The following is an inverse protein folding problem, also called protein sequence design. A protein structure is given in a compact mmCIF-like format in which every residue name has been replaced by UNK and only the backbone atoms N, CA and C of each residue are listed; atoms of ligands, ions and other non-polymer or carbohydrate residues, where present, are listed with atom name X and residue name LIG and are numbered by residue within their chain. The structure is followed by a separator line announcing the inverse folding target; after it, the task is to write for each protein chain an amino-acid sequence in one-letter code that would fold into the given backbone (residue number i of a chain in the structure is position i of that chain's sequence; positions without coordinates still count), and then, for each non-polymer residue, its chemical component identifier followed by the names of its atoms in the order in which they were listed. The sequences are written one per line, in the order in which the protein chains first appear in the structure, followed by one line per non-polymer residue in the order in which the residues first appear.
data_IF_091960683897
#
_entry.id   IF_091960683897
#
_cell.length_a   1.000
_cell.length_b   1.000
_cell.length_c   1.000
_cell.angle_alpha   90.00
_cell.angle_beta   90.00
_cell.angle_gamma   90.00
#
_symmetry.space_group_name_H-M   'P 1'
#
loop_
_entity.id
_entity.type
_entity.pdbx_description
1 polymer ?
#
# COMPACT_ATOMS: atom_id res chain seq x y z
N UNK A 1 18.84 -15.38 -12.16
CA UNK A 1 17.70 -13.94 -13.17
C UNK A 1 17.27 -13.04 -11.98
N UNK A 2 17.96 -11.99 -12.52
CA UNK A 2 17.53 -10.80 -11.75
C UNK A 2 16.00 -10.47 -12.00
N UNK A 3 15.43 -10.08 -11.17
CA UNK A 3 13.72 -9.17 -11.31
C UNK A 3 14.08 -8.49 -12.60
N UNK A 4 14.61 -7.45 -12.05
CA UNK A 4 15.08 -6.60 -13.19
C UNK A 4 14.94 -7.28 -14.55
N UNK A 5 15.59 -8.17 -14.96
CA UNK A 5 15.64 -9.01 -16.40
C UNK A 5 15.06 -9.50 -16.80
N UNK A 6 13.57 -9.93 -16.36
CA UNK A 6 12.25 -10.86 -16.00
C UNK A 6 12.14 -10.60 -17.59
N UNK A 7 11.95 -11.12 -18.59
CA UNK A 7 11.20 -10.83 -19.62
C UNK A 7 9.69 -11.50 -20.14
N UNK A 8 9.09 -11.67 -19.08
CA UNK A 8 7.88 -12.23 -18.91
C UNK A 8 7.08 -10.87 -18.70
N UNK A 9 5.70 -10.80 -19.78
CA UNK A 9 4.56 -9.51 -19.15
C UNK A 9 3.70 -10.17 -18.47
N UNK A 10 3.46 -9.30 -17.31
CA UNK A 10 2.73 -9.23 -16.20
C UNK A 10 1.72 -8.48 -16.44
N UNK A 11 0.34 -8.24 -16.26
CA UNK A 11 -1.04 -7.54 -16.41
C UNK A 11 -1.20 -7.13 -14.89
N UNK A 12 -0.89 -5.94 -14.54
CA UNK A 12 -1.12 -4.57 -13.60
C UNK A 12 -2.48 -4.13 -13.55
N UNK A 13 -2.94 -3.87 -11.89
CA UNK A 13 -4.08 -3.03 -11.70
C UNK A 13 -3.71 -2.16 -10.55
N UNK A 14 -3.43 -0.72 -10.81
CA UNK A 14 -4.29 0.01 -9.42
C UNK A 14 -5.13 0.24 -9.32
N UNK A 15 -5.87 0.05 -7.99
CA UNK A 15 -7.49 -0.36 -7.90
C UNK A 15 -7.58 0.89 -6.41
N UNK A 16 -7.55 1.95 -7.58
CA UNK A 16 -8.61 2.98 -6.58
C UNK A 16 -9.25 3.38 -6.17
N UNK A 17 -10.48 4.15 -4.72
CA UNK A 17 -11.78 4.01 -5.13
C UNK A 17 -12.34 4.80 -6.00
N UNK A 18 -11.75 5.46 -6.78
CA UNK A 18 -12.78 6.63 -7.78
C UNK A 18 -12.44 5.92 -9.34
N UNK A 19 -11.13 5.59 -9.57
CA UNK A 19 -10.55 5.72 -11.02
C UNK A 19 -9.33 3.94 -10.19
N UNK A 20 -9.54 2.82 -11.55
CA UNK A 20 -8.87 1.93 -11.68
C UNK A 20 -7.53 1.99 -12.57
N UNK A 21 -6.57 2.17 -12.43
CA UNK A 21 -5.44 1.88 -13.76
C UNK A 21 -4.70 0.90 -14.16
N UNK A 22 -5.03 0.57 -14.96
CA UNK A 22 -4.04 -0.73 -15.64
C UNK A 22 -2.98 -0.49 -16.26
N UNK A 23 -2.18 -1.14 -16.79
CA UNK A 23 -0.83 -1.26 -17.24
C UNK A 23 -0.48 -3.06 -16.99
N UNK A 24 1.00 -2.74 -18.14
CA UNK A 24 1.82 -3.87 -17.80
C UNK A 24 3.35 -3.65 -17.89
N UNK A 25 3.93 -5.07 -17.09
CA UNK A 25 5.13 -4.50 -16.52
C UNK A 25 6.22 -5.42 -17.18
N UNK A 26 7.43 -5.51 -17.66
CA UNK A 26 8.72 -6.70 -17.40
C UNK A 26 9.49 -6.39 -17.21
N UNK A 27 9.79 -7.23 -16.07
CA UNK A 27 10.53 -6.81 -15.12
C UNK A 27 10.55 -5.58 -14.31
N UNK A 28 11.54 -4.62 -14.22
CA UNK A 28 11.09 -2.95 -13.74
C UNK A 28 10.89 -1.79 -14.47
N UNK A 29 10.09 -2.38 -15.52
CA UNK A 29 9.58 -1.39 -16.65
C UNK A 29 7.67 -1.48 -17.08
N UNK A 30 7.61 -0.71 -17.09
CA UNK A 30 6.37 -0.65 -17.31
C UNK A 30 6.26 -0.22 -19.33
N UNK A 31 5.31 -1.49 -19.65
CA UNK A 31 5.81 -1.94 -21.19
C UNK A 31 4.39 -1.81 -21.82
N UNK A 32 3.42 -1.08 -21.14
CA UNK A 32 1.72 -0.17 -21.70
C UNK A 32 1.65 0.59 -21.39
N UNK A 33 1.46 2.00 -21.99
CA UNK A 33 1.17 2.86 -21.49
C UNK A 33 -0.36 3.25 -20.83
N UNK A 34 -0.19 3.41 -19.67
CA UNK A 34 -1.39 3.49 -18.43
C UNK A 34 -3.06 3.78 -18.92
N UNK A 35 -3.67 2.79 -18.70
CA UNK A 35 -5.60 2.73 -19.18
C UNK A 35 -5.98 2.90 -17.56
N UNK A 36 -6.52 4.41 -17.99
CA UNK A 36 -7.32 4.29 -16.49
C UNK A 36 -9.20 4.42 -16.90
N UNK A 37 -9.52 3.50 -16.35
CA UNK A 37 -11.15 3.68 -16.17
C UNK A 37 -12.05 4.02 -14.64
N UNK A 38 -13.11 4.37 -14.71
CA UNK A 38 -13.55 4.84 -13.78
C UNK A 38 -13.99 3.13 -13.13
N UNK A 39 -13.81 3.50 -11.47
CA UNK A 39 -14.07 2.49 -11.22
C UNK A 39 -15.56 1.66 -10.66
N UNK A 40 -16.71 2.57 -10.92
CA UNK A 40 -17.95 2.14 -10.81
C UNK A 40 -17.82 1.88 -9.20
N UNK A 41 -17.31 1.95 -8.10
CA UNK A 41 -17.20 0.75 -6.87
C UNK A 41 -18.23 1.18 -6.17
N UNK A 42 -19.37 2.00 -6.57
CA UNK A 42 -20.76 1.34 -6.22
C UNK A 42 -21.93 0.22 -6.90
N UNK A 43 -21.61 -0.28 -7.94
CA UNK A 43 -22.04 -1.82 -8.09
C UNK A 43 -20.88 -2.89 -8.48
N UNK A 44 -21.24 -3.71 -8.00
CA UNK A 44 -20.70 -5.05 -8.25
C UNK A 44 -20.38 -5.42 -9.42
N UNK A 45 -21.62 -5.23 -10.68
CA UNK A 45 -21.22 -6.02 -12.07
C UNK A 45 -20.50 -4.88 -12.87
N UNK A 46 -21.05 -3.58 -12.60
CA UNK A 46 -20.06 -2.66 -13.35
C UNK A 46 -18.38 -2.33 -12.89
N UNK A 47 -18.23 -2.72 -11.41
CA UNK A 47 -17.06 -2.83 -11.42
C UNK A 47 -15.77 -4.09 -11.57
N UNK A 48 -16.53 -5.39 -11.51
CA UNK A 48 -15.91 -6.35 -11.88
C UNK A 48 -15.91 -6.49 -13.53
N UNK A 49 -16.92 -5.50 -14.27
CA UNK A 49 -17.26 -5.32 -15.58
C UNK A 49 -15.46 -4.52 -16.14
N UNK A 50 -15.66 -3.17 -15.61
CA UNK A 50 -14.35 -2.29 -15.46
C UNK A 50 -13.49 -2.97 -15.47
N UNK A 51 -13.13 -4.23 -14.25
CA UNK A 51 -12.13 -4.94 -14.12
C UNK A 51 -11.37 -5.76 -15.43
N UNK A 52 -12.21 -5.98 -16.01
CA UNK A 52 -11.99 -7.10 -17.32
C UNK A 52 -12.14 -6.49 -18.25
N UNK A 53 -12.52 -5.10 -18.57
CA UNK A 53 -12.40 -4.49 -19.61
C UNK A 53 -11.08 -3.51 -19.77
N UNK A 54 -10.52 -3.39 -18.22
CA UNK A 54 -9.51 -2.42 -18.40
C UNK A 54 -7.93 -3.31 -18.41
N UNK A 55 -8.06 -4.93 -17.94
CA UNK A 55 -7.20 -5.97 -18.15
C UNK A 55 -6.96 -6.63 -20.34
N UNK A 56 -8.43 -6.41 -20.37
CA UNK A 56 -8.39 -7.06 -22.03
C UNK A 56 -7.83 -5.87 -22.77
N UNK A 57 -8.14 -4.44 -22.33
CA UNK A 57 -7.31 -3.44 -23.63
C UNK A 57 -5.65 -3.25 -23.41
N UNK A 58 -5.63 -3.16 -21.67
CA UNK A 58 -3.75 -3.38 -21.73
C UNK A 58 -3.28 -4.88 -22.61
N UNK A 59 -4.01 -6.00 -22.24
CA UNK A 59 -3.42 -7.16 -22.95
C UNK A 59 -3.34 -6.88 -24.60
N UNK A 60 -4.24 -6.31 -25.34
CA UNK A 60 -3.91 -6.08 -26.81
C UNK A 60 -2.95 -5.07 -27.27
N UNK A 61 -2.48 -3.91 -25.98
CA UNK A 61 -1.66 -3.46 -26.31
C UNK A 61 0.25 -4.32 -25.66
N UNK A 62 -0.05 -5.44 -25.39
CA UNK A 62 1.10 -6.01 -24.66
C UNK A 62 1.78 -6.27 -25.68
N UNK A 63 3.36 -5.91 -25.55
CA UNK A 63 4.61 -6.37 -26.62
C UNK A 63 4.73 -7.55 -26.77
N UNK A 64 4.09 -8.39 -25.75
CA UNK A 64 3.98 -10.49 -25.96
C UNK A 64 2.75 -10.57 -24.66
N UNK A 65 2.30 -11.69 -25.52
CA UNK A 65 1.70 -12.79 -24.77
C UNK A 65 1.70 -12.62 -22.82
N UNK A 66 0.63 -12.18 -22.16
CA UNK A 66 0.94 -11.92 -20.49
C UNK A 66 0.99 -13.34 -20.34
N UNK A 67 1.37 -13.43 -19.33
CA UNK A 67 2.08 -14.57 -18.36
C UNK A 67 0.95 -14.22 -17.29
N UNK A 68 1.07 -13.77 -16.50
CA UNK A 68 0.53 -13.76 -15.23
C UNK A 68 -0.74 -12.50 -15.45
N UNK A 69 -1.78 -12.11 -14.23
CA UNK A 69 -2.46 -11.04 -13.73
C UNK A 69 -1.98 -10.77 -12.09
N UNK A 70 -0.86 -9.60 -12.53
CA UNK A 70 -0.41 -9.47 -10.67
C UNK A 70 -0.95 -8.04 -10.00
N UNK A 71 -1.76 -8.26 -8.40
CA UNK A 71 -2.03 -6.06 -8.64
C UNK A 71 -2.63 -6.46 -7.74
N UNK A 72 -2.19 -5.17 -6.62
CA UNK A 72 -3.15 -5.49 -5.45
C UNK A 72 -4.38 -4.71 -5.26
N UNK A 73 -5.00 -5.41 -3.96
CA UNK A 73 -6.50 -5.04 -4.12
C UNK A 73 -6.75 -5.06 -2.74
N UNK A 74 -7.82 -4.37 -1.93
CA UNK A 74 -7.87 -4.12 -0.65
C UNK A 74 -8.34 -4.99 0.31
N UNK A 75 -8.15 -5.25 1.49
CA UNK A 75 -8.92 -6.24 2.46
C UNK A 75 -9.72 -5.69 3.21
N UNK A 76 -10.56 -7.08 4.01
CA UNK A 76 -9.75 -8.25 4.22
C UNK A 76 -10.28 -8.95 3.01
N UNK A 77 -9.81 -10.11 2.76
CA UNK A 77 -9.34 -10.98 1.79
C UNK A 77 -8.67 -12.23 2.19
N UNK A 78 -8.99 -13.31 1.03
CA UNK A 78 -8.60 -14.45 1.16
C UNK A 78 -7.55 -14.93 -0.11
N UNK A 79 -5.87 -13.49 -0.02
CA UNK A 79 -5.27 -13.74 -1.07
C UNK A 79 -5.00 -14.57 -1.97
N UNK A 80 -4.40 -16.20 -1.31
CA UNK A 80 -4.26 -17.35 -1.92
C UNK A 80 -5.83 -17.77 -2.95
N UNK A 81 -6.50 -17.50 -2.28
CA UNK A 81 -7.88 -18.15 -3.16
C UNK A 81 -8.21 -17.13 -4.47
N UNK A 82 -7.53 -15.90 -4.34
CA UNK A 82 -7.92 -14.79 -5.01
C UNK A 82 -9.65 -14.08 -4.39
N UNK A 83 -9.88 -13.97 -3.07
CA UNK A 83 -11.31 -13.87 -2.62
C UNK A 83 -11.49 -13.03 -2.10
N UNK A 84 -12.24 -11.48 -2.78
CA UNK A 84 -12.18 -10.35 -1.50
C UNK A 84 -13.49 -10.23 -0.26
N UNK A 85 -12.97 -10.60 0.40
CA UNK A 85 -14.05 -9.75 1.42
C UNK A 85 -14.86 -8.79 1.84
N UNK A 86 -16.00 -8.51 2.42
CA UNK A 86 -16.85 -7.11 2.57
C UNK A 86 -15.72 -6.31 2.59
N UNK A 87 -15.79 -5.11 2.10
CA UNK A 87 -14.83 -3.96 1.64
C UNK A 87 -15.57 -2.85 2.24
N UNK A 88 -15.08 -2.01 3.26
CA UNK A 88 -15.98 -0.51 3.61
C UNK A 88 -15.58 0.50 2.70
N UNK A 89 -14.58 0.66 1.90
CA UNK A 89 -14.06 1.65 0.94
C UNK A 89 -14.52 1.27 -0.39
N UNK A 90 -14.68 0.00 -0.78
CA UNK A 90 -15.84 -0.01 -1.93
C UNK A 90 -16.68 -0.62 -2.29
N UNK A 91 -17.85 -0.16 -2.07
CA UNK A 91 -19.36 -0.33 -1.56
C UNK A 91 -20.14 -1.39 -2.65
N UNK A 92 -19.56 -2.06 -3.91
CA UNK A 92 -19.78 -2.85 -4.42
C UNK A 92 -19.03 -4.46 -3.91
N UNK A 93 -17.92 -4.43 -2.67
CA UNK A 93 -17.36 -5.74 -2.25
C UNK A 93 -18.56 -5.64 -1.35
N UNK A 94 -19.09 -5.06 -0.70
CA UNK A 94 -19.70 -5.16 1.02
C UNK A 94 -20.17 -6.02 1.30
N UNK A 95 -20.90 -7.04 0.26
CA UNK A 95 -21.22 -8.47 0.65
C UNK A 95 -20.01 -9.17 0.65
N UNK A 96 -18.52 -9.25 0.23
CA UNK A 96 -17.95 -10.02 0.55
C UNK A 96 -17.92 -11.18 -0.43
N UNK A 97 -16.79 -12.25 -0.08
CA UNK A 97 -17.28 -13.74 -0.81
C UNK A 97 -16.76 -13.38 -2.67
N UNK A 98 -16.27 -12.43 -3.26
CA UNK A 98 -16.20 -12.73 -4.51
C UNK A 98 -15.22 -12.90 -4.91
N UNK A 99 -14.92 -14.20 -5.39
CA UNK A 99 -13.98 -14.34 -5.90
C UNK A 99 -13.36 -13.86 -7.69
N UNK A 100 -12.60 -12.81 -7.05
CA UNK A 100 -12.19 -12.45 -8.07
C UNK A 100 -10.85 -12.77 -8.88
N UNK A 101 -9.91 -13.71 -8.02
CA UNK A 101 -8.40 -13.96 -8.70
C UNK A 101 -9.21 -15.09 -9.96
N UNK A 102 -10.12 -15.76 -8.82
CA UNK A 102 -11.14 -16.78 -9.92
C UNK A 102 -11.55 -16.83 -11.64
N UNK A 103 -12.19 -15.86 -11.27
CA UNK A 103 -13.20 -15.17 -12.24
C UNK A 103 -12.29 -14.47 -13.53
N UNK A 104 -10.93 -14.05 -13.21
CA UNK A 104 -10.24 -13.43 -13.95
C UNK A 104 -9.40 -14.28 -14.10
N UNK A 105 -8.76 -15.61 -13.39
CA UNK A 105 -8.14 -16.83 -13.71
C UNK A 105 -8.81 -17.55 -15.37
N UNK A 106 -9.99 -17.49 -15.13
CA UNK A 106 -10.73 -18.21 -16.14
C UNK A 106 -10.87 -17.57 -17.37
N UNK A 107 -11.11 -15.98 -17.17
CA UNK A 107 -11.77 -15.01 -18.46
C UNK A 107 -10.18 -15.18 -19.46
N UNK A 108 -8.72 -15.04 -18.70
CA UNK A 108 -7.77 -14.42 -18.90
C UNK A 108 -6.78 -15.85 -19.73
N UNK A 109 -7.84 -16.77 -18.87
CA UNK A 109 -6.53 -18.49 -19.02
C UNK A 109 -5.02 -18.04 -18.89
N UNK A 110 -5.09 -17.40 -17.57
CA UNK A 110 -3.55 -17.17 -16.89
C UNK A 110 -3.66 -16.99 -15.49
N UNK A 111 -2.73 -17.34 -14.24
CA UNK A 111 -2.54 -17.36 -13.11
C UNK A 111 -2.87 -15.87 -12.99
N UNK A 112 -3.89 -15.99 -11.49
CA UNK A 112 -3.74 -14.14 -11.04
C UNK A 112 -3.17 -14.40 -9.86
N UNK A 113 -2.28 -13.18 -9.38
CA UNK A 113 -2.13 -13.15 -8.25
C UNK A 113 -2.45 -11.45 -7.29
N UNK A 114 -2.98 -11.82 -6.05
CA UNK A 114 -3.80 -10.97 -5.50
C UNK A 114 -2.97 -10.34 -4.13
N UNK A 115 -2.67 -9.44 -3.77
CA UNK A 115 -2.30 -9.18 -2.10
C UNK A 115 -2.95 -7.86 -2.04
N UNK A 116 -2.14 -7.67 -0.52
CA UNK A 116 -2.81 -6.62 0.08
C UNK A 116 -2.03 -5.26 -0.86
N UNK A 117 -2.07 -3.88 -0.42
CA UNK A 117 -1.32 -2.73 -1.32
C UNK A 117 0.34 -3.32 -0.08
N UNK A 118 0.05 -2.76 1.08
CA UNK A 118 1.03 -2.67 2.17
C UNK A 118 2.08 -4.23 2.04
N UNK A 119 1.49 -5.30 1.59
CA UNK A 119 2.07 -6.61 1.25
C UNK A 119 3.03 -6.30 -0.24
N UNK A 120 2.12 -6.15 -1.03
CA UNK A 120 3.19 -5.79 -2.44
C UNK A 120 4.30 -4.38 -2.19
N UNK A 121 4.08 -3.66 -1.16
CA UNK A 121 5.19 -2.74 -0.93
C UNK A 121 5.89 -3.54 -0.65
N UNK A 122 5.60 -3.89 0.42
CA UNK A 122 7.37 -4.90 1.78
C UNK A 122 7.84 -5.42 -0.11
N UNK A 123 7.16 -6.25 -0.17
CA UNK A 123 7.72 -7.39 -1.07
C UNK A 123 8.62 -6.94 -2.35
N UNK A 124 8.10 -5.49 -2.94
CA UNK A 124 8.98 -4.85 -4.09
C UNK A 124 10.48 -4.22 -3.69
N UNK A 125 9.92 -4.07 -2.02
CA UNK A 125 10.99 -3.25 -1.81
C UNK A 125 12.53 -4.10 -0.81
N UNK A 126 11.64 -5.62 -0.79
CA UNK A 126 12.58 -6.81 -0.51
C UNK A 126 13.10 -6.89 -1.33
N UNK A 127 12.85 -7.17 -2.80
CA UNK A 127 13.43 -7.67 -4.09
C UNK A 127 14.40 -6.31 -4.70
N UNK A 128 13.47 -5.54 -5.04
CA UNK A 128 14.24 -5.04 -6.04
C UNK A 128 14.26 -3.58 -5.42
N UNK A 129 14.20 -3.07 -4.32
CA UNK A 129 14.17 -2.04 -3.55
C UNK A 129 15.42 -1.65 -2.53
N UNK A 130 14.48 -1.34 -1.21
CA UNK A 130 15.49 -1.09 -0.34
C UNK A 130 16.10 -1.95 0.55
N UNK A 131 15.87 -3.28 0.47
CA UNK A 131 16.64 -4.44 0.95
C UNK A 131 18.25 -4.55 0.03
N UNK A 132 17.62 -5.03 -1.20
CA UNK A 132 19.30 -5.17 -1.97
C UNK A 132 19.58 -3.99 -1.93
N UNK A 133 19.10 -2.76 -1.88
CA UNK A 133 20.08 -2.02 -1.93
C UNK A 133 20.70 -1.49 -0.75
N UNK A 134 20.57 -1.51 0.71
CA UNK A 134 21.25 -1.63 2.26
C UNK A 134 22.24 -2.90 2.01
N UNK A 135 21.67 -3.88 1.29
CA UNK A 135 22.48 -5.54 1.25
C UNK A 135 24.20 -4.55 0.27
N UNK A 136 23.85 -4.26 -0.70
CA UNK A 136 24.35 -3.69 -1.49
C UNK A 136 26.00 -2.56 -1.10
N UNK A 137 25.23 -1.26 -0.02
CA UNK A 137 26.23 -0.58 0.71
C UNK A 137 27.02 -1.24 1.86
N UNK A 138 26.14 -2.48 2.83
CA UNK A 138 27.49 -3.39 3.68
C UNK A 138 28.08 -4.20 2.57
N UNK A 139 27.63 -4.19 1.27
CA UNK A 139 29.27 -4.94 0.30
C UNK A 139 30.18 -4.68 -0.09
N UNK A 140 30.00 -3.00 -0.20
CA UNK A 140 30.51 -1.70 -0.54
C UNK A 140 31.90 -1.96 0.47
N UNK A 141 31.25 -1.45 1.79
CA UNK A 141 31.69 -1.18 2.81
C UNK A 141 32.47 -2.34 3.97
N UNK A 142 32.53 -3.62 2.59
CA UNK A 142 33.32 -4.66 3.55
C UNK A 142 32.82 -5.57 4.57
N UNK A 143 31.43 -4.88 5.07
CA UNK A 143 30.40 -5.92 6.28
C UNK A 143 29.94 -6.72 6.01
N UNK A 144 30.17 -8.22 7.11
CA UNK A 144 29.95 -9.45 6.74
C UNK A 144 28.36 -9.42 6.98
N UNK A 145 27.76 -8.04 7.43
CA UNK A 145 26.11 -8.09 7.43
C UNK A 145 25.37 -8.35 6.61
N UNK A 146 24.19 -8.99 6.34
CA UNK A 146 23.17 -9.47 5.33
C UNK A 146 22.04 -9.16 6.36
N UNK A 147 21.23 -8.39 5.44
CA UNK A 147 19.52 -8.82 6.56
C UNK A 147 19.08 -9.43 4.85
N UNK A 148 17.81 -10.06 5.27
CA UNK A 148 16.75 -11.13 4.42
C UNK A 148 15.41 -10.68 4.99
N UNK A 149 15.70 -9.86 5.89
CA UNK A 149 14.02 -9.83 6.77
C UNK A 149 13.48 -8.20 6.45
N UNK A 150 12.11 -7.98 5.68
CA UNK A 150 12.05 -6.65 5.79
C UNK A 150 11.01 -6.28 6.57
N UNK A 151 10.17 -5.53 7.04
CA UNK A 151 9.04 -5.18 7.35
C UNK A 151 8.61 -3.59 6.56
N UNK A 152 8.04 -3.82 5.52
CA UNK A 152 7.32 -2.75 5.13
C UNK A 152 6.34 -2.00 5.50
N UNK A 153 6.56 -0.64 5.92
CA UNK A 153 4.82 0.39 6.42
C UNK A 153 4.44 1.27 5.35
N UNK A 154 3.27 1.35 5.39
CA UNK A 154 2.65 2.42 4.39
C UNK A 154 1.93 3.08 4.93
N UNK A 155 2.18 4.76 5.13
CA UNK A 155 1.15 6.06 5.52
C UNK A 155 0.67 6.49 4.43
N UNK A 156 -0.75 6.70 4.46
CA UNK A 156 -1.67 7.26 3.50
C UNK A 156 -3.03 7.09 4.40
N UNK A 157 -3.66 6.94 3.33
CA UNK A 157 -5.05 6.27 3.79
C UNK A 157 -5.53 5.74 4.73
N UNK A 158 -4.58 4.85 5.13
CA UNK A 158 -4.63 4.07 6.46
C UNK A 158 -3.15 3.80 6.67
N UNK A 159 -3.22 3.14 7.56
CA UNK A 159 -1.29 2.43 8.02
C UNK A 159 -1.26 0.93 7.74
N UNK A 160 -0.97 0.90 6.59
CA UNK A 160 -0.14 -0.86 6.05
C UNK A 160 0.78 -1.08 6.67
N UNK A 161 0.60 -2.73 6.38
CA UNK A 161 2.06 -2.87 6.47
C UNK A 161 2.33 -4.44 5.77
N UNK A 162 3.30 -4.84 5.55
CA UNK A 162 3.89 -6.27 5.24
C UNK A 162 4.99 -6.52 5.55
N UNK A 163 5.26 -8.55 5.82
CA UNK A 163 6.54 -8.73 6.03
C UNK A 163 7.11 -9.79 4.82
N UNK A 164 8.17 -9.26 4.70
CA UNK A 164 8.62 -10.30 4.12
C UNK A 164 10.49 -11.20 4.85
N UNK A 165 10.66 -12.31 4.43
CA UNK A 165 11.36 -13.00 5.36
C UNK A 165 12.22 -13.75 4.27
N UNK A 166 13.08 -14.50 4.27
CA UNK A 166 14.19 -14.57 3.47
C UNK A 166 13.38 -14.72 1.83
N UNK A 167 13.15 -13.18 0.96
CA UNK A 167 12.51 -13.16 0.11
C UNK A 167 11.45 -13.21 -0.20
N UNK A 168 10.46 -13.73 0.61
CA UNK A 168 9.39 -14.26 0.66
C UNK A 168 8.70 -13.78 1.35
N UNK A 169 6.84 -12.98 0.70
CA UNK A 169 6.39 -12.61 1.50
C UNK A 169 5.66 -13.45 2.45
N UNK A 170 5.31 -12.78 3.75
CA UNK A 170 4.50 -13.96 4.70
C UNK A 170 3.30 -13.14 5.29
N UNK A 171 2.12 -13.69 4.77
CA UNK A 171 0.86 -13.17 4.43
C UNK A 171 0.44 -13.54 5.70
N UNK A 172 0.83 -14.66 6.40
CA UNK A 172 -0.18 -15.49 7.81
C UNK A 172 -1.04 -16.38 7.22
N UNK A 173 -1.43 -17.05 8.31
CA UNK A 173 -2.95 -18.16 7.85
C UNK A 173 -4.47 -17.44 6.95
N UNK A 174 -3.87 -16.25 7.28
CA UNK A 174 -5.91 -15.46 7.92
C UNK A 174 -5.74 -14.10 6.91
N UNK A 175 -4.36 -14.11 6.12
CA UNK A 175 -3.89 -12.97 5.11
C UNK A 175 -4.02 -11.78 5.56
N UNK A 176 -3.37 -11.89 7.08
CA UNK A 176 -3.34 -10.66 7.84
C UNK A 176 -2.10 -10.52 8.38
N UNK A 177 -0.91 -11.27 7.78
CA UNK A 177 0.31 -11.22 8.49
C UNK A 177 1.06 -9.88 7.99
N UNK A 178 1.58 -8.81 8.95
CA UNK A 178 2.19 -7.34 8.78
C UNK A 178 1.20 -6.57 8.91
N UNK A 179 -0.16 -6.65 8.75
CA UNK A 179 -1.16 -6.11 8.86
C UNK A 179 -1.13 -5.38 10.43
N UNK A 180 -0.50 -4.26 10.37
CA UNK A 180 -0.28 -3.15 11.58
C UNK A 180 -1.92 -2.50 11.91
N UNK A 181 -2.38 -2.20 10.76
CA UNK A 181 -3.77 -1.04 11.62
C UNK A 181 -4.16 -1.20 12.78
N UNK A 182 -4.88 -2.94 13.17
CA UNK A 182 -5.23 -2.72 14.48
C UNK A 182 -4.70 -3.05 15.44
N UNK A 183 -3.25 -2.69 15.99
CA UNK A 183 -2.31 -2.60 16.62
C UNK A 183 -3.23 -1.49 17.54
N UNK A 184 -2.88 -1.25 19.00
CA UNK A 184 -3.53 -0.47 19.97
C UNK A 184 -2.87 0.67 19.83
N UNK A 185 -3.75 1.82 19.54
CA UNK A 185 -3.71 3.35 19.77
C UNK A 185 -2.75 3.94 20.95
N UNK A 186 -1.57 4.36 21.44
CA UNK A 186 -1.35 4.66 22.65
C UNK A 186 -1.51 6.07 23.05
N UNK A 187 -2.45 6.53 22.50
CA UNK A 187 -2.91 8.24 22.07
C UNK A 187 -4.08 8.02 22.76
N UNK A 188 -4.80 7.04 21.83
CA UNK A 188 -6.31 6.90 22.42
C UNK A 188 -6.78 5.36 22.40
N UNK A 189 -6.74 4.80 23.85
CA UNK A 189 -7.01 3.52 24.17
C UNK A 189 -8.32 2.71 23.55
N UNK A 190 -8.94 3.70 23.00
CA UNK A 190 -10.55 3.44 22.70
C UNK A 190 -10.33 3.42 21.14
N UNK A 191 -9.40 3.15 20.57
CA UNK A 191 -8.92 3.41 19.00
C UNK A 191 -7.78 2.40 18.25
N UNK A 192 -7.79 2.21 17.10
CA UNK A 192 -6.83 1.60 16.70
C UNK A 192 -5.73 2.40 16.30
N UNK A 193 -4.36 1.73 16.04
CA UNK A 193 -3.49 2.92 15.65
C UNK A 193 -3.49 3.84 14.31
N UNK A 194 -4.58 3.02 13.30
CA UNK A 194 -4.79 3.54 12.39
C UNK A 194 -5.51 5.29 12.49
N UNK A 195 -6.18 5.05 13.69
CA UNK A 195 -6.80 6.51 13.73
C UNK A 195 -5.37 8.07 14.38
N UNK A 196 -4.24 7.27 14.50
CA UNK A 196 -3.29 8.24 14.84
C UNK A 196 -2.33 8.36 13.58
N UNK A 197 -2.24 7.28 12.88
CA UNK A 197 -1.48 7.04 11.81
C UNK A 197 -2.45 7.39 10.52
N UNK A 198 -2.81 8.29 9.77
CA UNK A 198 -3.59 8.37 8.37
C UNK A 198 -3.45 9.64 7.99
N UNK A 199 -3.89 9.87 7.13
CA UNK A 199 -4.60 11.45 6.36
C UNK A 199 -5.17 11.67 7.03
N UNK A 200 -6.28 11.00 7.81
CA UNK A 200 -7.34 11.62 8.78
C UNK A 200 -6.93 12.42 10.08
N UNK A 201 -5.85 11.84 10.23
CA UNK A 201 -5.65 11.54 12.05
C UNK A 201 -4.70 13.22 11.82
N UNK A 202 -3.65 13.23 10.76
CA UNK A 202 -3.67 14.55 10.37
C UNK A 202 -4.49 15.71 10.55
N UNK A 203 -5.39 15.73 9.92
CA UNK A 203 -6.26 16.08 9.43
C UNK A 203 -7.00 16.68 10.45
N UNK A 204 -7.63 16.10 11.39
CA UNK A 204 -7.94 15.78 12.73
C UNK A 204 -7.06 16.88 13.47
N UNK A 205 -5.82 16.43 13.98
CA UNK A 205 -5.30 16.87 14.94
C UNK A 205 -4.84 18.37 14.83
N UNK A 206 -4.86 18.50 13.27
CA UNK A 206 -4.94 20.06 13.09
C UNK A 206 -5.88 20.98 13.28
N UNK A 207 -7.19 20.07 12.41
CA UNK A 207 -8.32 20.98 13.05
C UNK A 207 -8.32 21.49 14.72
N UNK A 208 -8.08 20.07 15.25
CA UNK A 208 -8.09 20.35 16.99
C UNK A 208 -6.78 21.67 17.25
N UNK A 209 -5.81 21.59 16.61
CA UNK A 209 -4.69 22.55 17.00
C UNK A 209 -4.78 23.91 16.49
N UNK A 210 -5.68 24.25 15.69
CA UNK A 210 -5.79 25.12 14.50
C UNK A 210 -7.10 25.89 15.16
N UNK A 211 -8.19 24.89 15.96
CA UNK A 211 -9.69 25.79 16.34
C UNK A 211 -10.36 25.55 15.18
N UNK A 212 -10.41 24.63 14.48
CA UNK A 212 -11.33 24.81 12.87
C UNK A 212 -11.87 23.40 13.20
N UNK A 213 -13.49 23.53 12.40
CA UNK A 213 -13.94 22.39 12.05
C UNK A 213 -13.07 21.35 11.13
N UNK A 214 -12.95 19.91 11.28
CA UNK A 214 -12.43 18.78 10.55
C UNK A 214 -12.46 18.78 8.91
N UNK A 215 -14.01 19.24 8.73
CA UNK A 215 -14.53 19.38 7.21
C UNK A 215 -13.57 20.45 6.30
N UNK A 216 -12.91 21.54 7.12
CA UNK A 216 -12.70 22.62 6.32
C UNK A 216 -10.93 22.63 6.41
N UNK A 217 -10.20 21.19 7.75
CA UNK A 217 -9.28 21.20 7.36
C UNK A 217 -8.49 20.91 6.05
N UNK A 218 -7.26 20.95 5.76
CA UNK A 218 -6.68 21.10 4.76
C UNK A 218 -5.67 19.66 4.51
N UNK A 219 -5.53 19.50 3.03
CA UNK A 219 -4.97 17.75 3.18
C UNK A 219 -3.53 18.04 3.68
N UNK A 220 -3.05 17.10 4.12
CA UNK A 220 -1.41 16.93 4.55
C UNK A 220 -0.47 17.69 4.30
N UNK A 221 -0.50 17.68 2.98
CA UNK A 221 0.49 17.89 2.10
C UNK A 221 0.46 20.01 2.22
N UNK A 222 -0.48 20.56 2.53
CA UNK A 222 -1.10 22.18 2.99
C UNK A 222 -0.47 22.07 4.57
N UNK A 223 -1.21 21.43 5.32
CA UNK A 223 -0.44 21.31 6.27
C UNK A 223 1.18 21.07 6.63
N UNK A 224 1.34 20.25 5.79
CA UNK A 224 2.90 20.55 5.70
C UNK A 224 3.81 21.45 5.58
N UNK A 225 3.20 22.25 4.24
CA UNK A 225 3.69 23.75 4.29
C UNK A 225 3.20 24.59 5.10
N UNK A 226 2.41 24.67 5.74
CA UNK A 226 1.97 25.41 7.02
C UNK A 226 3.08 25.19 8.00
N UNK A 227 3.52 24.11 8.79
CA UNK A 227 4.37 23.80 9.80
C UNK A 227 5.91 24.17 9.03
N UNK A 228 6.49 24.04 7.84
CA UNK A 228 7.34 24.74 7.28
C UNK A 228 7.70 26.33 7.49
N UNK A 229 6.04 27.24 7.26
CA UNK A 229 6.04 28.26 7.45
C UNK A 229 5.37 29.35 5.89
N UNK A 230 5.41 27.67 5.03
CA UNK A 230 5.21 28.06 3.63
C UNK A 230 4.14 28.45 3.29
N UNK A 231 3.41 28.14 4.38
CA UNK A 231 1.42 28.94 3.63
C UNK A 231 0.91 29.39 5.08
N UNK A 232 -0.03 29.90 4.65
CA UNK A 232 -1.03 30.67 5.90
C UNK A 232 -1.70 29.38 6.56
N UNK A 233 -1.59 29.52 8.19
CA UNK A 233 -2.23 28.80 9.23
C UNK A 233 -1.50 29.13 10.62
N UNK A 234 -1.77 27.63 11.14
CA UNK A 234 -1.50 27.28 12.54
C UNK A 234 -0.55 26.54 12.23
N UNK A 235 0.35 27.09 12.26
CA UNK A 235 1.98 26.17 12.43
C UNK A 235 2.12 25.41 13.90
N UNK A 236 1.96 26.20 14.66
CA UNK A 236 1.69 25.14 15.77
C UNK A 236 1.07 24.06 16.01
N UNK A 237 0.07 24.05 15.29
CA UNK A 237 -1.19 22.97 14.82
C UNK A 237 -0.47 21.94 14.33
N UNK A 238 0.20 22.56 12.82
CA UNK A 238 0.62 21.44 11.52
C UNK A 238 1.97 20.49 12.22
N UNK A 239 2.98 21.56 13.10
CA UNK A 239 4.09 20.69 13.74
C UNK A 239 3.54 19.01 14.75
N UNK A 240 2.36 20.03 15.65
CA UNK A 240 1.88 18.90 16.86
C UNK A 240 1.28 18.04 15.75
N UNK A 241 -0.03 18.14 14.86
CA UNK A 241 -0.27 17.09 13.86
C UNK A 241 0.77 15.91 13.68
N UNK A 242 1.62 16.11 13.47
CA UNK A 242 2.76 15.64 12.30
C UNK A 242 3.72 15.02 13.81
N UNK A 243 3.85 15.69 14.90
CA UNK A 243 4.61 15.33 15.82
C UNK A 243 3.61 14.00 16.41
N UNK A 244 2.01 13.94 16.40
CA UNK A 244 1.41 12.76 17.46
C UNK A 244 1.32 11.50 16.54
N UNK A 245 1.77 12.37 15.22
CA UNK A 245 1.62 10.97 14.07
C UNK A 245 3.04 10.13 14.51
N UNK A 246 3.78 10.96 14.23
CA UNK A 246 5.38 10.05 14.14
C UNK A 246 5.58 9.31 15.57
N UNK A 247 4.80 10.13 17.30
CA UNK A 247 4.65 9.21 18.13
C UNK A 247 4.28 7.84 18.43
N UNK A 248 2.72 8.02 17.43
CA UNK A 248 2.23 6.80 17.60
C UNK A 248 2.88 5.79 16.34
N UNK A 249 3.38 6.27 15.78
CA UNK A 249 4.18 5.06 14.30
C UNK A 249 5.28 4.60 14.75
N UNK A 250 6.05 5.43 15.61
CA UNK A 250 7.36 5.05 16.48
C UNK A 250 7.17 3.74 17.54
N UNK A 251 5.94 3.86 18.17
CA UNK A 251 5.11 2.83 19.11
C UNK A 251 4.87 2.04 18.42
N UNK A 252 4.19 1.88 17.23
CA UNK A 252 3.83 0.48 16.59
C UNK A 252 5.08 -0.06 16.08
N UNK A 253 5.62 0.38 15.12
CA UNK A 253 7.30 0.18 14.59
C UNK A 253 8.10 -0.35 15.60
N UNK A 254 8.02 0.70 16.82
CA UNK A 254 9.04 -0.80 17.58
C UNK A 254 8.27 -2.15 17.67
N UNK A 255 7.41 -2.03 18.21
CA UNK A 255 6.22 -3.47 18.55
C UNK A 255 6.14 -4.28 17.17
N UNK A 256 6.04 -3.66 15.69
CA UNK A 256 6.76 -4.60 14.60
C UNK A 256 7.75 -5.12 14.60
N UNK A 257 8.96 -4.18 14.98
CA UNK A 257 10.56 -4.67 14.48
C UNK A 257 10.79 -5.55 15.65
N UNK A 258 10.15 -5.71 17.08
CA UNK A 258 10.83 -6.76 17.96
C UNK A 258 9.85 -7.96 17.82
N UNK A 259 8.83 -8.23 16.56
CA UNK A 259 8.62 -9.52 16.76
C UNK A 259 9.31 -10.34 14.87
N UNK A 260 9.78 -8.97 14.23
CA UNK A 260 10.06 -9.17 12.67
C UNK A 260 11.89 -9.74 12.75
N UNK A 261 12.44 -8.47 13.41
CA UNK A 261 13.67 -8.71 13.42
C UNK A 261 14.63 -8.49 12.17
N UNK A 262 14.29 -7.34 11.23
CA UNK A 262 14.82 -7.34 10.08
C UNK A 262 14.81 -5.46 10.16
N UNK A 263 15.35 -5.17 8.35
CA UNK A 263 15.19 -4.24 8.23
C UNK A 263 13.61 -3.29 7.96
N UNK A 264 13.43 -1.77 8.43
CA UNK A 264 12.01 -1.46 8.09
C UNK A 264 12.32 -0.43 7.17
N UNK A 265 11.21 -0.42 6.11
CA UNK A 265 10.92 0.54 4.91
C UNK A 265 9.56 1.52 4.87
N UNK A 266 9.76 2.76 5.11
CA UNK A 266 8.25 3.74 5.74
C UNK A 266 8.30 4.28 3.92
N UNK A 267 6.88 4.14 3.52
CA UNK A 267 6.33 4.30 2.24
C UNK A 267 4.76 5.22 2.25
N UNK A 268 4.50 6.07 1.28
CA UNK A 268 2.88 5.97 0.78
C UNK A 268 3.09 7.74 0.92
N UNK A 269 2.28 8.25 0.92
CA UNK A 269 1.84 9.44 0.23
C UNK A 269 2.50 10.42 1.55
N UNK A 270 2.21 9.88 2.98
CA UNK A 270 3.08 10.88 4.00
C UNK A 270 4.17 10.82 4.41
N UNK A 271 5.32 10.50 3.40
CA UNK A 271 6.28 10.12 3.98
C UNK A 271 7.35 11.26 3.56
N UNK A 272 6.90 12.10 2.78
CA UNK A 272 7.31 13.36 2.14
C UNK A 272 7.37 14.54 3.19
N UNK A 273 7.03 14.24 4.65
CA UNK A 273 6.64 15.02 5.76
C UNK A 273 7.79 14.25 6.75
N UNK A 274 8.93 13.72 6.52
CA UNK A 274 9.93 13.03 7.46
C UNK A 274 10.09 14.46 7.79
N UNK A 275 10.27 15.28 7.76
CA UNK A 275 11.13 16.66 7.78
C UNK A 275 10.76 17.69 9.15
N UNK A 276 9.38 17.25 9.46
CA UNK A 276 8.41 17.87 10.26
C UNK A 276 8.45 17.11 11.73
#
# INVERSE_FOLDING_TARGET
MSYAEDPRVVLTLDAGGTNFVFSAARGEREVVAPVTLRSNAHDLTLCLGTIVEGFAKVKEKAPAPPVAISFAFPGPADYPNGVIGGLGNLPAFKGGGIALGPMLADRFSIPVFINNDGDLFAFGEAIAGFLPWVNGLLAEGSSPKRFRNLFGATFGTGFGGGIVRDGRLWIGDNSAGGAIWPLRNKLDPKSNIEEAVSIRAIRREYARGAGIAFETAPEPKDIFEIGGGEKPGSRAGAIEAFRRMGEAAGDALASAITLVDGLVVIGGGLTGAADL
#
